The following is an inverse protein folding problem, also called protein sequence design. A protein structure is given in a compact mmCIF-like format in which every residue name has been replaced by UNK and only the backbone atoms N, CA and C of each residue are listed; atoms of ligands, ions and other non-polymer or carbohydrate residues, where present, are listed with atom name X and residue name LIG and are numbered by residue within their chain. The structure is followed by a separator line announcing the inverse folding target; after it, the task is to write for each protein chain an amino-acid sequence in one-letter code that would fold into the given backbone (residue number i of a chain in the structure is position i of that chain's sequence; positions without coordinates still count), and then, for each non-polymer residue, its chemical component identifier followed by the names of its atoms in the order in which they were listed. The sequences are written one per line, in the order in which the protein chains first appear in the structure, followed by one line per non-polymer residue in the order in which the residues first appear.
data_IF_138400681257
#
_entry.id   IF_138400681257
#
_cell.length_a   1.000
_cell.length_b   1.000
_cell.length_c   1.000
_cell.angle_alpha   90.00
_cell.angle_beta   90.00
_cell.angle_gamma   90.00
#
_symmetry.space_group_name_H-M   'P 1'
#
loop_
_entity.id
_entity.type
_entity.pdbx_description
1 polymer ?
#
# COMPACT_ATOMS: atom_id res chain seq x y z
N UNK A 1 -23.95 2.63 37.06
CA UNK A 1 -23.25 1.43 37.89
C UNK A 1 -23.59 0.39 36.73
N UNK A 2 -23.18 -0.52 35.97
CA UNK A 2 -23.37 -1.03 35.06
C UNK A 2 -22.96 -2.16 35.33
N UNK A 3 -23.67 -3.40 35.88
CA UNK A 3 -22.69 -4.53 36.08
C UNK A 3 -22.55 -5.25 34.30
N UNK A 4 -20.63 -5.71 34.59
CA UNK A 4 -20.70 -6.89 33.56
C UNK A 4 -20.70 -8.31 33.88
N UNK A 5 -21.63 -9.13 32.94
CA UNK A 5 -21.80 -10.72 33.21
C UNK A 5 -20.21 -10.82 32.40
N UNK A 6 -19.88 -12.17 32.94
CA UNK A 6 -18.81 -12.55 32.82
C UNK A 6 -19.50 -13.91 31.49
N UNK A 7 -18.66 -14.13 30.62
CA UNK A 7 -18.68 -15.04 29.88
C UNK A 7 -17.45 -15.89 30.13
N UNK A 8 -17.82 -17.31 30.32
CA UNK A 8 -16.29 -17.98 30.33
C UNK A 8 -15.88 -18.61 29.30
N UNK A 9 -15.07 -18.46 28.85
CA UNK A 9 -13.81 -19.03 27.19
C UNK A 9 -13.54 -19.55 27.95
N UNK A 10 -13.01 -21.05 27.81
CA UNK A 10 -12.12 -22.07 28.08
C UNK A 10 -11.08 -21.67 27.31
N UNK A 11 -9.73 -21.81 28.14
CA UNK A 11 -8.28 -21.32 27.29
C UNK A 11 -7.64 -22.70 27.06
N UNK A 12 -7.24 -22.61 25.99
CA UNK A 12 -6.47 -23.94 25.41
C UNK A 12 -5.09 -23.19 25.56
N UNK A 13 -4.20 -24.11 26.02
CA UNK A 13 -2.92 -23.34 26.45
C UNK A 13 -2.43 -23.19 25.15
N UNK A 14 -1.92 -21.88 24.33
CA UNK A 14 -0.87 -21.82 23.19
C UNK A 14 0.21 -22.17 23.07
N UNK A 15 0.73 -23.23 22.99
CA UNK A 15 2.51 -23.51 23.69
C UNK A 15 3.10 -21.84 22.91
N UNK A 16 3.34 -21.05 23.95
CA UNK A 16 4.17 -20.14 23.54
C UNK A 16 5.55 -20.61 23.29
N UNK A 17 5.59 -20.90 21.80
CA UNK A 17 7.10 -20.78 21.30
C UNK A 17 8.07 -19.69 21.09
N UNK A 18 9.20 -19.58 22.22
CA UNK A 18 10.54 -18.39 22.65
C UNK A 18 10.07 -17.19 22.49
N UNK A 19 10.78 -16.47 24.07
CA UNK A 19 10.30 -15.16 23.78
C UNK A 19 11.37 -14.16 22.81
N UNK A 20 10.27 -13.16 22.88
CA UNK A 20 10.56 -12.17 21.70
C UNK A 20 12.14 -12.10 21.74
N UNK A 21 12.73 -12.48 20.26
CA UNK A 21 13.49 -11.98 20.39
C UNK A 21 14.62 -10.64 20.13
N UNK A 22 15.81 -10.76 21.22
CA UNK A 22 16.32 -9.65 21.28
C UNK A 22 16.54 -8.40 20.40
N UNK A 23 16.53 -7.27 20.44
CA UNK A 23 16.67 -6.04 19.43
C UNK A 23 17.92 -6.38 18.54
N UNK A 24 18.18 -6.69 17.46
CA UNK A 24 19.44 -7.06 16.18
C UNK A 24 20.29 -6.05 16.70
N UNK A 25 21.19 -6.85 16.55
CA UNK A 25 22.58 -5.86 17.06
C UNK A 25 23.40 -5.91 15.49
N UNK A 26 23.62 -7.33 14.73
CA UNK A 26 23.53 -6.93 13.54
C UNK A 26 22.77 -7.04 12.27
N UNK A 27 23.08 -7.29 10.70
CA UNK A 27 22.02 -7.40 9.61
C UNK A 27 21.15 -8.91 9.77
N UNK A 28 22.30 -9.65 10.24
CA UNK A 28 22.22 -11.48 9.89
C UNK A 28 21.28 -11.79 11.61
N UNK A 29 21.37 -10.61 12.75
CA UNK A 29 20.31 -11.06 13.34
C UNK A 29 19.01 -10.45 13.25
N UNK A 30 18.65 -9.49 12.48
CA UNK A 30 17.35 -8.92 11.79
C UNK A 30 16.59 -9.61 10.86
N UNK A 31 17.93 -10.43 10.03
CA UNK A 31 17.28 -11.04 9.08
C UNK A 31 16.90 -12.85 10.07
N UNK A 32 16.96 -13.19 11.30
CA UNK A 32 17.05 -14.43 11.89
C UNK A 32 15.40 -14.01 12.31
N UNK A 33 15.06 -12.39 12.64
CA UNK A 33 13.78 -11.99 13.11
C UNK A 33 12.94 -12.00 12.01
N UNK A 34 13.14 -11.56 11.04
CA UNK A 34 12.27 -11.83 9.91
C UNK A 34 12.13 -13.34 9.83
N UNK A 35 12.77 -14.17 9.38
CA UNK A 35 12.45 -15.62 9.16
C UNK A 35 11.23 -16.24 9.98
N UNK A 36 11.55 -15.69 11.56
CA UNK A 36 10.48 -16.24 12.61
C UNK A 36 9.24 -15.11 12.33
N UNK A 37 9.27 -14.15 11.41
CA UNK A 37 7.79 -13.42 11.45
C UNK A 37 7.39 -13.99 9.93
N UNK A 38 8.46 -14.59 9.14
CA UNK A 38 7.43 -15.22 8.04
C UNK A 38 6.62 -16.73 8.62
N UNK A 39 7.55 -16.88 9.27
CA UNK A 39 6.95 -18.32 9.67
C UNK A 39 5.72 -18.17 10.72
N UNK A 40 5.50 -16.73 11.46
CA UNK A 40 4.43 -16.40 12.42
C UNK A 40 3.30 -16.31 11.81
N UNK A 41 3.80 -15.37 10.72
CA UNK A 41 2.39 -14.83 9.96
C UNK A 41 2.01 -16.04 8.99
N UNK A 42 2.54 -16.90 8.58
CA UNK A 42 2.23 -18.12 7.68
C UNK A 42 2.53 -18.06 6.33
N UNK A 43 3.71 -17.18 5.92
CA UNK A 43 4.20 -17.01 5.17
C UNK A 43 5.22 -18.28 4.16
N UNK A 44 4.91 -19.55 3.58
CA UNK A 44 6.62 -20.36 3.54
C UNK A 44 7.07 -19.91 2.67
N UNK A 45 8.49 -19.80 2.52
CA UNK A 45 9.45 -19.48 2.03
C UNK A 45 9.94 -20.09 0.36
N UNK A 46 9.06 -20.74 0.40
CA UNK A 46 9.06 -21.91 -0.91
C UNK A 46 8.43 -21.27 -1.96
N UNK A 47 7.28 -20.37 -1.43
CA UNK A 47 6.80 -19.49 -2.11
C UNK A 47 7.29 -18.61 -3.09
N UNK A 48 8.65 -18.49 -2.88
CA UNK A 48 9.60 -17.43 -3.27
C UNK A 48 9.54 -18.12 -4.72
N UNK A 49 10.10 -19.28 -5.13
CA UNK A 49 10.73 -19.61 -6.04
C UNK A 49 12.26 -19.29 -6.08
N UNK A 50 12.54 -18.88 -7.08
CA UNK A 50 13.69 -18.09 -7.82
C UNK A 50 13.70 -16.80 -7.16
N UNK A 51 12.90 -15.90 -6.86
CA UNK A 51 13.09 -15.22 -5.88
C UNK A 51 14.11 -14.49 -4.97
N UNK A 52 15.12 -13.97 -4.86
CA UNK A 52 15.69 -13.43 -4.49
C UNK A 52 16.05 -12.51 -3.63
N UNK A 53 15.41 -12.37 -2.28
CA UNK A 53 15.66 -11.34 -1.55
C UNK A 53 17.09 -10.39 -0.97
N UNK A 54 16.98 -9.10 -1.65
CA UNK A 54 18.29 -8.49 -1.82
C UNK A 54 18.05 -6.83 -1.69
N UNK A 55 18.89 -6.04 -1.25
CA UNK A 55 19.00 -4.86 -1.16
C UNK A 55 19.30 -4.40 -2.42
N UNK A 56 18.38 -3.38 -3.00
CA UNK A 56 19.03 -2.70 -4.46
C UNK A 56 18.73 -1.03 -4.45
N UNK A 57 19.99 -0.79 -4.79
CA UNK A 57 20.04 0.67 -4.75
C UNK A 57 20.50 1.23 -6.59
N UNK A 58 19.51 2.43 -6.79
CA UNK A 58 19.54 3.41 -8.07
C UNK A 58 20.09 4.74 -7.74
N UNK A 59 21.92 4.26 -7.44
CA UNK A 59 22.44 5.64 -6.86
C UNK A 59 22.73 6.55 -8.00
N UNK A 60 23.06 6.26 -9.46
CA UNK A 60 22.71 7.24 -10.74
C UNK A 60 21.34 8.28 -10.35
N UNK A 61 19.88 7.51 -10.32
CA UNK A 61 18.98 8.24 -10.47
C UNK A 61 18.90 8.96 -9.23
N UNK A 62 19.57 8.44 -7.88
CA UNK A 62 19.79 9.72 -6.73
C UNK A 62 19.96 10.69 -6.89
N UNK A 63 21.12 10.65 -7.87
CA UNK A 63 22.07 12.03 -8.02
C UNK A 63 23.12 12.28 -6.57
N UNK A 64 23.61 13.52 -6.82
CA UNK A 64 24.49 13.78 -5.96
C UNK A 64 23.99 14.98 -4.99
N UNK A 65 23.25 15.60 -5.81
CA UNK A 65 22.77 17.24 -5.20
C UNK A 65 21.54 17.27 -4.57
N UNK A 66 21.22 17.47 -3.31
CA UNK A 66 20.34 18.11 -2.90
C UNK A 66 19.05 19.13 -3.78
N UNK A 67 17.93 18.61 -4.47
CA UNK A 67 16.96 19.24 -5.29
C UNK A 67 16.08 20.14 -4.72
N UNK A 68 15.73 20.34 -4.03
CA UNK A 68 14.81 21.44 -2.97
C UNK A 68 14.95 21.58 -1.80
N UNK A 69 14.28 22.48 -1.34
CA UNK A 69 14.36 23.30 0.33
C UNK A 69 15.53 23.92 0.64
N UNK A 70 15.44 23.93 1.88
CA UNK A 70 16.71 24.79 2.37
C UNK A 70 17.95 24.68 2.15
N UNK A 71 18.28 22.93 1.82
CA UNK A 71 19.57 22.84 1.48
C UNK A 71 20.08 22.41 0.18
N UNK A 72 18.71 23.04 -0.84
CA UNK A 72 18.87 23.01 -2.43
C UNK A 72 20.01 23.21 -2.77
N UNK A 73 20.72 22.46 -3.76
CA UNK A 73 22.09 22.77 -4.12
C UNK A 73 23.65 22.33 -3.59
N UNK A 74 23.29 22.01 -2.52
CA UNK A 74 24.53 20.72 -1.22
C UNK A 74 24.37 19.53 -2.12
N UNK A 75 25.28 18.87 -1.21
CA UNK A 75 25.77 17.47 -1.31
C UNK A 75 24.16 17.07 -0.99
N UNK A 76 24.08 15.86 -1.26
CA UNK A 76 23.25 14.85 -0.51
C UNK A 76 23.68 14.01 0.77
N UNK A 77 23.15 13.47 1.30
CA UNK A 77 24.02 12.79 2.79
C UNK A 77 23.88 11.72 2.52
N UNK A 78 25.03 11.27 2.54
CA UNK A 78 25.24 9.66 2.37
C UNK A 78 24.82 8.48 4.25
N UNK A 79 25.30 9.84 4.93
CA UNK A 79 25.01 9.05 6.08
C UNK A 79 24.74 10.02 7.28
N UNK A 80 24.02 9.20 7.92
CA UNK A 80 22.73 10.40 8.87
C UNK A 80 23.38 11.17 9.80
N UNK A 81 24.66 11.11 10.22
CA UNK A 81 25.77 12.02 10.45
C UNK A 81 26.18 13.19 9.44
N UNK A 82 25.86 13.35 8.14
CA UNK A 82 26.21 14.29 7.84
C UNK A 82 24.36 14.94 7.72
N UNK A 83 23.49 14.28 8.09
CA UNK A 83 21.77 14.99 8.64
C UNK A 83 22.10 16.59 9.50
N UNK A 84 21.87 17.78 9.12
CA UNK A 84 22.15 18.43 10.07
C UNK A 84 21.75 18.58 11.87
N UNK A 85 20.64 18.28 11.57
CA UNK A 85 19.60 18.13 12.95
C UNK A 85 18.70 16.88 13.17
N UNK A 86 18.78 16.65 14.56
CA UNK A 86 17.97 15.64 15.27
C UNK A 86 16.56 15.10 14.67
N UNK A 87 15.72 16.32 14.28
CA UNK A 87 14.50 16.46 13.80
C UNK A 87 14.67 15.89 12.81
N UNK A 88 15.68 16.65 11.68
CA UNK A 88 15.54 15.97 10.09
C UNK A 88 15.67 14.27 10.46
N UNK A 89 16.69 13.90 11.04
CA UNK A 89 16.90 12.36 11.26
C UNK A 89 15.58 11.60 11.60
N UNK A 90 14.98 12.11 12.88
CA UNK A 90 13.99 11.45 13.48
C UNK A 90 12.63 11.42 12.08
N UNK A 91 12.64 12.39 11.57
CA UNK A 91 11.68 12.54 10.16
C UNK A 91 12.01 11.20 9.08
N UNK A 92 13.72 11.59 8.61
CA UNK A 92 13.90 10.41 7.90
C UNK A 92 13.57 8.98 8.19
N UNK A 93 13.79 8.30 9.68
CA UNK A 93 13.26 7.67 10.46
C UNK A 93 11.76 7.23 10.65
N UNK A 94 10.60 8.42 11.15
CA UNK A 94 9.74 8.03 10.48
C UNK A 94 9.30 8.01 9.12
N UNK A 95 9.90 8.61 8.05
CA UNK A 95 9.20 7.69 7.12
C UNK A 95 10.13 6.88 6.58
N UNK A 96 11.19 6.10 6.51
CA UNK A 96 11.35 4.96 6.54
C UNK A 96 10.66 4.07 7.31
N UNK A 97 10.07 4.04 8.26
CA UNK A 97 9.78 3.03 9.18
C UNK A 97 8.15 3.23 8.76
N UNK A 98 7.50 3.86 8.39
CA UNK A 98 6.22 4.10 7.64
C UNK A 98 5.63 3.51 6.26
N UNK A 99 6.92 3.58 5.58
CA UNK A 99 6.74 2.89 4.33
C UNK A 99 7.41 1.43 4.84
N UNK A 100 8.53 0.64 5.63
CA UNK A 100 9.00 -0.14 5.66
C UNK A 100 7.46 -0.87 6.13
N UNK A 101 6.53 -0.27 6.65
CA UNK A 101 5.50 -1.01 7.57
C UNK A 101 3.87 -0.90 6.70
N UNK A 102 4.08 -0.57 5.55
CA UNK A 102 3.08 -0.97 4.37
C UNK A 102 3.43 -2.48 3.91
N UNK A 103 4.69 -2.09 3.67
CA UNK A 103 5.41 -3.51 3.07
C UNK A 103 5.11 -5.15 3.52
N UNK A 104 5.20 -5.01 4.67
CA UNK A 104 4.77 -6.04 5.73
C UNK A 104 3.50 -6.32 6.11
N UNK A 105 2.37 -5.25 6.12
CA UNK A 105 0.93 -5.52 6.10
C UNK A 105 0.60 -5.94 4.91
N UNK A 106 0.92 -5.75 3.74
CA UNK A 106 0.21 -6.09 2.90
C UNK A 106 0.36 -7.59 2.27
N UNK A 107 1.78 -8.29 2.36
CA UNK A 107 1.78 -9.64 2.50
C UNK A 107 1.04 -10.18 3.78
N UNK A 108 0.96 -9.49 4.67
CA UNK A 108 -0.21 -10.04 6.16
C UNK A 108 -1.54 -9.95 5.65
N UNK A 109 -2.20 -8.72 5.30
CA UNK A 109 -3.50 -8.78 4.48
C UNK A 109 -3.99 -10.06 3.66
N UNK A 110 -3.04 -10.00 2.61
CA UNK A 110 -3.16 -10.85 1.21
C UNK A 110 -2.48 -12.27 1.51
N UNK A 111 -1.90 -12.84 2.17
CA UNK A 111 -1.09 -14.14 1.95
C UNK A 111 -1.97 -15.62 2.14
N UNK A 112 -3.35 -15.56 2.60
CA UNK A 112 -4.52 -16.35 2.69
C UNK A 112 -5.00 -16.50 1.17
N UNK A 113 -4.65 -15.39 0.27
CA UNK A 113 -5.42 -15.64 -0.89
C UNK A 113 -4.46 -16.85 -2.05
N UNK A 114 -3.93 -16.96 -1.54
CA UNK A 114 -2.81 -17.74 -2.41
C UNK A 114 -3.67 -19.31 -2.43
N UNK A 115 -4.37 -20.07 -1.26
CA UNK A 115 -4.97 -21.02 -1.16
C UNK A 115 -6.34 -21.01 -1.74
N UNK A 116 -6.85 -19.72 -2.33
CA UNK A 116 -8.48 -19.86 -3.20
C UNK A 116 -7.77 -18.80 -4.35
N UNK A 117 -6.78 -18.97 -4.92
CA UNK A 117 -6.51 -18.28 -6.15
C UNK A 117 -7.26 -18.53 -7.83
N UNK A 118 -8.36 -18.02 -8.21
CA UNK A 118 -8.85 -18.44 -9.52
C UNK A 118 -8.39 -19.23 -10.64
N UNK A 119 -6.75 -18.90 -11.03
CA UNK A 119 -5.93 -19.44 -11.57
C UNK A 119 -4.43 -19.46 -11.30
N UNK A 120 -3.67 -20.51 -11.74
CA UNK A 120 -2.05 -20.61 -11.40
C UNK A 120 -1.48 -19.22 -11.66
N UNK A 121 -1.72 -18.48 -12.54
CA UNK A 121 -1.51 -17.14 -12.94
C UNK A 121 -1.66 -15.96 -11.95
N UNK A 122 -2.66 -16.33 -11.38
CA UNK A 122 -3.04 -15.42 -9.90
C UNK A 122 -2.18 -15.65 -9.01
N UNK A 123 -2.59 -17.36 -8.64
CA UNK A 123 -1.35 -17.28 -7.62
C UNK A 123 0.00 -17.22 -7.87
N UNK A 124 0.57 -16.93 -8.96
CA UNK A 124 1.70 -16.71 -9.49
C UNK A 124 1.98 -15.05 -9.05
N UNK A 125 0.74 -14.19 -9.66
CA UNK A 125 0.83 -12.71 -9.81
C UNK A 125 1.03 -12.64 -7.96
N UNK A 126 0.15 -12.81 -7.28
CA UNK A 126 -0.44 -12.23 -5.63
C UNK A 126 1.06 -13.33 -5.41
N UNK A 127 1.99 -14.55 -5.58
CA UNK A 127 2.78 -14.70 -4.92
C UNK A 127 4.06 -13.44 -4.91
N UNK A 128 4.57 -13.21 -6.32
CA UNK A 128 5.43 -12.60 -6.71
C UNK A 128 5.12 -11.20 -5.92
N UNK A 129 3.81 -10.52 -5.81
CA UNK A 129 3.78 -9.08 -5.04
C UNK A 129 4.24 -9.40 -3.72
N UNK A 130 3.79 -10.60 -3.28
CA UNK A 130 4.19 -10.72 -1.55
C UNK A 130 5.68 -10.54 -1.51
N UNK A 131 6.55 -11.26 -2.45
CA UNK A 131 7.90 -11.28 -2.44
C UNK A 131 8.59 -10.07 -2.74
N UNK A 132 8.24 -9.48 -3.58
CA UNK A 132 8.39 -8.07 -3.94
C UNK A 132 8.56 -6.56 -2.77
N UNK A 133 6.85 -7.39 -1.84
CA UNK A 133 6.33 -6.54 -0.78
C UNK A 133 7.43 -6.66 0.46
N UNK A 134 7.70 -7.89 0.12
CA UNK A 134 8.85 -8.20 1.53
C UNK A 134 10.44 -8.04 1.05
N UNK A 135 10.60 -7.44 0.07
CA UNK A 135 12.00 -6.75 -0.53
C UNK A 135 12.40 -5.60 -0.20
N UNK A 136 10.66 -4.74 0.19
CA UNK A 136 10.96 -3.37 0.23
C UNK A 136 10.57 -3.27 1.66
N UNK A 137 10.17 -4.15 2.51
CA UNK A 137 10.11 -3.75 3.75
C UNK A 137 11.68 -4.50 4.45
N UNK A 138 12.58 -4.87 3.57
CA UNK A 138 13.55 -5.39 3.78
C UNK A 138 14.58 -4.57 3.16
N UNK A 139 14.31 -3.74 2.19
CA UNK A 139 14.85 -2.96 2.00
C UNK A 139 14.83 -1.70 3.02
N UNK A 140 13.83 -1.50 3.68
CA UNK A 140 13.90 -0.28 4.58
C UNK A 140 14.21 -0.30 6.19
N UNK A 141 13.90 -2.12 6.23
CA UNK A 141 14.99 -2.51 7.58
C UNK A 141 16.37 -2.40 7.56
N UNK A 142 16.79 -2.19 6.15
CA UNK A 142 18.00 -2.57 5.60
C UNK A 142 18.65 -0.69 5.98
N UNK A 143 17.96 -0.02 5.44
CA UNK A 143 18.11 1.51 5.78
C UNK A 143 18.20 1.37 7.44
N UNK A 144 17.32 1.01 8.20
CA UNK A 144 17.00 1.44 9.88
C UNK A 144 18.44 0.98 10.04
N UNK A 145 18.83 -0.34 9.85
CA UNK A 145 19.70 -1.15 10.52
C UNK A 145 21.20 -0.25 10.35
N UNK A 146 21.03 0.45 9.00
CA UNK A 146 22.77 0.41 8.50
C UNK A 146 23.02 1.71 8.75
N UNK A 147 21.89 2.74 8.69
CA UNK A 147 22.18 4.42 9.15
C UNK A 147 21.92 4.82 10.21
N UNK A 148 20.96 4.23 10.93
CA UNK A 148 20.32 4.82 12.17
C UNK A 148 20.96 4.20 13.43
N UNK A 149 21.83 3.48 13.52
CA UNK A 149 22.26 2.75 14.49
C UNK A 149 21.34 1.90 15.65
N UNK A 150 21.24 2.08 16.82
CA UNK A 150 20.44 1.32 18.27
C UNK A 150 18.71 1.94 17.62
N UNK A 151 18.77 3.29 17.44
CA UNK A 151 17.23 3.72 17.12
C UNK A 151 16.55 2.97 15.52
N UNK A 152 17.34 2.69 14.62
CA UNK A 152 17.44 2.34 13.69
C UNK A 152 16.79 0.63 13.92
N UNK A 153 17.87 0.24 14.72
CA UNK A 153 17.69 -1.03 15.43
C UNK A 153 16.07 -1.59 15.58
N UNK A 154 15.74 -0.64 16.33
CA UNK A 154 14.18 -0.60 17.36
C UNK A 154 12.98 -0.80 16.72
N UNK A 155 13.60 0.88 15.41
CA UNK A 155 12.24 0.60 14.17
C UNK A 155 11.81 -0.69 13.36
N UNK A 156 13.33 -1.00 12.85
CA UNK A 156 13.14 -2.57 11.84
C UNK A 156 12.81 -3.41 12.50
N UNK A 157 13.00 -3.48 14.21
CA UNK A 157 12.48 -4.64 15.03
C UNK A 157 10.76 -4.48 15.00
N UNK A 158 10.50 -3.28 15.51
CA UNK A 158 8.59 -2.98 15.51
C UNK A 158 8.46 -3.29 13.75
N UNK A 159 8.63 -2.90 12.99
CA UNK A 159 8.39 -3.61 11.28
C UNK A 159 7.93 -4.99 11.64
N UNK A 160 8.27 -5.83 12.31
CA UNK A 160 8.23 -7.51 12.39
C UNK A 160 7.26 -7.48 13.44
N UNK A 161 7.36 -6.94 14.60
CA UNK A 161 6.60 -6.79 15.56
C UNK A 161 4.84 -6.35 15.84
N UNK A 162 4.73 -5.74 14.55
CA UNK A 162 3.56 -5.20 14.43
C UNK A 162 2.65 -6.16 13.40
N UNK A 163 1.34 -5.97 13.44
CA UNK A 163 0.42 -7.39 12.42
C UNK A 163 -0.61 -6.66 11.87
N UNK A 164 -1.26 -6.54 10.71
CA UNK A 164 -2.42 -6.20 10.00
C UNK A 164 -3.24 -6.82 10.81
N UNK A 165 -3.46 -8.08 11.39
CA UNK A 165 -4.78 -8.94 11.93
C UNK A 165 -4.29 -8.41 12.88
N UNK A 166 -4.40 -8.11 13.50
CA UNK A 166 -3.98 -7.45 15.13
C UNK A 166 -4.70 -5.88 15.04
N UNK A 167 -4.72 -5.32 14.17
CA UNK A 167 -5.10 -4.02 13.88
C UNK A 167 -3.86 -2.91 13.90
N UNK A 168 -3.14 -2.82 14.52
CA UNK A 168 -1.75 -2.39 14.78
C UNK A 168 -0.76 -1.91 13.90
N UNK A 169 -0.94 -2.24 12.35
CA UNK A 169 -0.08 -1.34 11.44
C UNK A 169 -0.16 0.07 11.73
N UNK A 170 0.69 0.79 11.14
CA UNK A 170 0.46 1.96 11.55
C UNK A 170 -0.56 3.02 10.74
N UNK A 171 -0.80 2.78 9.26
CA UNK A 171 -1.88 3.50 8.54
C UNK A 171 -2.55 2.31 8.69
N UNK A 172 -4.09 2.95 8.54
CA UNK A 172 -5.39 2.87 8.65
C UNK A 172 -5.90 1.57 7.74
N UNK A 173 -5.52 1.79 6.11
CA UNK A 173 -5.88 1.29 4.89
C UNK A 173 -5.36 -0.30 5.03
N UNK A 174 -4.00 -0.94 6.02
CA UNK A 174 -3.26 -1.76 5.82
C UNK A 174 -3.67 -2.50 7.32
N UNK A 175 -5.02 -2.45 7.93
CA UNK A 175 -5.32 -3.18 8.68
C UNK A 175 -6.61 -3.32 8.19
N UNK A 176 -7.34 -3.57 6.65
CA UNK A 176 -8.25 -3.23 6.31
C UNK A 176 -8.73 -5.12 5.91
N UNK A 177 -9.46 -5.43 6.49
CA UNK A 177 -9.94 -6.50 5.40
C UNK A 177 -9.96 -6.52 4.00
N UNK A 178 -9.31 -7.97 3.67
CA UNK A 178 -8.90 -8.39 2.41
C UNK A 178 -9.40 -9.96 1.95
N UNK A 179 -10.63 -10.02 1.99
CA UNK A 179 -11.07 -11.47 2.48
C UNK A 179 -11.28 -12.43 0.94
N UNK A 180 -10.89 -11.65 -0.38
CA UNK A 180 -11.38 -12.53 -1.36
C UNK A 180 -9.94 -11.61 -2.77
N UNK A 181 -10.09 -12.32 -3.49
CA UNK A 181 -9.51 -11.72 -4.54
C UNK A 181 -10.17 -10.57 -5.60
N UNK A 182 -11.46 -10.16 -5.18
CA UNK A 182 -11.94 -9.15 -6.16
C UNK A 182 -11.23 -7.88 -4.86
N UNK A 183 -10.85 -7.67 -3.72
CA UNK A 183 -10.22 -6.86 -2.74
C UNK A 183 -9.30 -6.73 -3.62
N UNK A 184 -8.46 -8.02 -3.61
CA UNK A 184 -7.25 -7.64 -3.87
C UNK A 184 -6.46 -6.87 -5.35
N UNK A 185 -7.76 -7.15 -6.59
CA UNK A 185 -7.28 -6.57 -7.41
C UNK A 185 -7.88 -5.15 -7.46
N UNK A 186 -8.63 -4.90 -6.03
CA UNK A 186 -9.09 -3.14 -6.24
C UNK A 186 -8.13 -2.62 -5.44
N UNK A 187 -7.42 -3.45 -4.29
CA UNK A 187 -6.43 -2.94 -3.72
C UNK A 187 -4.92 -2.53 -4.33
N UNK A 188 -4.78 -3.61 -5.12
CA UNK A 188 -3.25 -3.54 -6.17
C UNK A 188 -3.80 -2.53 -7.21
N UNK A 189 -4.71 -2.19 -7.75
CA UNK A 189 -5.27 -1.21 -8.97
C UNK A 189 -5.20 0.58 -8.02
N UNK A 190 -5.96 0.38 -6.78
CA UNK A 190 -6.16 1.72 -6.23
C UNK A 190 -4.83 1.74 -5.02
N UNK A 191 -5.06 1.10 -4.12
CA UNK A 191 -4.09 1.08 -2.67
C UNK A 191 -2.69 0.93 -2.82
N UNK A 192 -1.79 0.53 -3.99
CA UNK A 192 -0.53 0.25 -4.54
C UNK A 192 -0.36 1.41 -4.95
N UNK A 193 -1.10 1.61 -5.85
CA UNK A 193 -0.66 3.10 -6.39
C UNK A 193 -0.53 4.14 -5.67
N UNK A 194 -0.87 4.35 -4.16
CA UNK A 194 0.10 5.20 -3.34
C UNK A 194 1.09 5.24 -3.38
N UNK A 195 1.73 3.71 -3.23
CA UNK A 195 2.74 3.65 -3.06
C UNK A 195 3.83 3.99 -4.32
N UNK A 196 3.61 4.13 -5.33
CA UNK A 196 3.79 5.00 -6.62
C UNK A 196 4.06 6.29 -6.36
N UNK A 197 3.09 7.17 -6.11
CA UNK A 197 3.14 8.55 -5.49
C UNK A 197 4.07 8.68 -4.36
N UNK A 198 4.20 7.37 -3.23
CA UNK A 198 5.15 8.06 -2.21
C UNK A 198 6.47 7.52 -2.50
N UNK A 199 6.66 6.42 -3.03
CA UNK A 199 8.56 6.31 -3.59
C UNK A 199 8.59 6.77 -4.67
N UNK A 200 8.04 7.50 -5.63
CA UNK A 200 8.37 8.86 -6.69
C UNK A 200 8.88 9.81 -5.67
N UNK A 201 8.26 10.67 -4.87
CA UNK A 201 8.36 11.68 -4.26
C UNK A 201 9.55 11.36 -3.03
N UNK A 202 9.93 10.00 -2.35
CA UNK A 202 10.73 9.90 -1.94
C UNK A 202 11.85 9.97 -2.70
N UNK A 203 12.15 9.60 -4.03
CA UNK A 203 12.88 9.49 -5.25
C UNK A 203 14.02 10.61 -5.22
N UNK A 204 13.59 11.61 -4.67
CA UNK A 204 14.32 13.06 -4.77
C UNK A 204 14.63 13.28 -2.89
N UNK A 205 14.64 12.18 -2.42
CA UNK A 205 15.17 13.08 -1.29
C UNK A 205 16.96 13.18 -0.87
N UNK A 206 17.33 14.13 0.03
CA UNK A 206 18.22 14.76 0.35
C UNK A 206 18.86 13.42 1.00
N UNK A 207 18.57 12.64 1.60
CA UNK A 207 19.01 11.66 1.84
C UNK A 207 19.52 10.23 1.36
N UNK A 208 20.62 10.49 0.64
CA UNK A 208 21.27 9.51 -0.84
C UNK A 208 20.83 8.19 -0.92
N UNK A 209 20.74 7.28 0.63
CA UNK A 209 20.30 6.31 0.53
C UNK A 209 18.92 5.54 0.50
N UNK A 210 18.03 6.56 0.97
CA UNK A 210 16.73 6.50 0.89
C UNK A 210 16.19 6.89 -0.82
N UNK A 211 16.44 7.72 -1.41
CA UNK A 211 16.50 8.23 -2.24
C UNK A 211 16.87 7.26 -3.42
N UNK A 212 17.95 6.76 -3.75
CA UNK A 212 18.32 5.42 -4.57
C UNK A 212 17.98 4.52 -4.00
N UNK A 213 17.37 3.91 -3.24
CA UNK A 213 16.57 2.57 -2.87
C UNK A 213 15.22 2.52 -3.91
N UNK A 214 14.71 3.91 -3.97
CA UNK A 214 13.15 4.24 -4.67
C UNK A 214 13.31 3.79 -6.17
N UNK A 215 14.33 3.65 -6.88
CA UNK A 215 14.14 3.23 -8.22
C UNK A 215 13.81 1.73 -8.42
N UNK A 216 14.60 1.43 -7.59
CA UNK A 216 13.93 -0.70 -8.19
C UNK A 216 13.10 -0.63 -7.55
N UNK A 217 12.23 -0.12 -6.09
CA UNK A 217 10.85 -0.65 -6.15
C UNK A 217 10.10 -0.14 -6.95
N UNK A 218 10.27 1.33 -7.48
CA UNK A 218 8.90 1.42 -8.37
C UNK A 218 9.22 0.78 -10.02
N UNK A 219 10.10 -0.03 -10.19
CA UNK A 219 10.33 -0.81 -11.62
C UNK A 219 9.28 -1.96 -10.90
N UNK A 220 9.50 -2.67 -9.52
CA UNK A 220 8.17 -3.55 -8.98
C UNK A 220 7.12 -3.50 -9.42
N UNK A 221 6.80 -2.24 -8.53
CA UNK A 221 5.11 -1.26 -8.20
C UNK A 221 4.73 -1.73 -9.63
N UNK A 222 5.45 -1.26 -10.66
CA UNK A 222 4.74 -1.27 -12.03
C UNK A 222 3.97 -2.47 -12.45
N UNK A 223 4.36 -3.68 -11.89
CA UNK A 223 3.97 -5.14 -11.97
C UNK A 223 3.10 -5.39 -10.91
N UNK A 224 2.81 -4.55 -9.77
CA UNK A 224 1.94 -4.42 -8.58
C UNK A 224 0.60 -4.03 -9.58
N UNK A 225 0.50 -2.46 -9.88
CA UNK A 225 -0.41 -2.05 -10.71
C UNK A 225 -1.04 -2.66 -12.01
N UNK A 226 0.00 -3.44 -12.66
CA UNK A 226 -0.32 -3.93 -13.80
C UNK A 226 -1.24 -5.52 -13.20
N UNK A 227 -1.10 -5.84 -12.38
CA UNK A 227 -2.20 -7.02 -11.76
C UNK A 227 -3.17 -6.96 -11.44
N UNK A 228 -3.79 -5.59 -10.77
CA UNK A 228 -5.04 -5.11 -10.35
C UNK A 228 -5.60 -4.56 -11.26
N UNK A 229 -5.02 -3.90 -12.49
CA UNK A 229 -5.48 -3.31 -13.70
C UNK A 229 -6.04 -4.58 -14.50
N UNK A 230 -5.23 -5.52 -14.43
CA UNK A 230 -5.14 -6.62 -15.23
C UNK A 230 -6.50 -7.68 -14.94
N UNK A 231 -6.35 -8.04 -13.87
CA UNK A 231 -7.46 -8.58 -13.04
C UNK A 231 -8.46 -8.06 -13.17
N UNK A 232 -9.01 -6.89 -13.23
CA UNK A 232 -10.15 -5.55 -13.03
C UNK A 232 -10.45 -5.90 -13.88
N UNK A 233 -9.94 -5.73 -15.43
CA UNK A 233 -9.85 -5.94 -16.75
C UNK A 233 -10.39 -7.19 -17.28
N UNK A 234 -10.09 -8.67 -16.45
CA UNK A 234 -10.81 -9.97 -16.64
C UNK A 234 -11.80 -10.19 -15.96
N UNK A 235 -11.93 -9.59 -14.78
CA UNK A 235 -13.49 -9.26 -13.92
C UNK A 235 -14.19 -8.71 -15.15
N UNK A 236 -14.24 -7.90 -15.59
CA UNK A 236 -15.37 -6.94 -16.41
C UNK A 236 -15.62 -7.67 -17.70
N UNK A 237 -14.32 -8.52 -18.67
CA UNK A 237 -14.79 -9.10 -19.76
C UNK A 237 -15.40 -10.80 -19.32
N UNK A 238 -15.70 -11.09 -18.09
CA UNK A 238 -16.39 -12.32 -17.95
C UNK A 238 -17.40 -11.77 -17.53
N UNK A 239 -17.38 -10.55 -17.18
CA UNK A 239 -18.94 -10.31 -17.52
C UNK A 239 -20.23 -11.34 -16.08
N UNK A 240 -19.64 -11.95 -15.14
CA UNK A 240 -20.08 -12.32 -13.90
C UNK A 240 -20.41 -12.02 -12.55
N UNK A 241 -19.91 -10.66 -12.29
CA UNK A 241 -19.88 -10.06 -11.46
C UNK A 241 -20.48 -8.45 -11.65
N UNK A 242 -21.75 -8.70 -11.32
CA UNK A 242 -22.46 -7.49 -11.31
C UNK A 242 -21.45 -5.95 -11.14
N UNK A 243 -21.99 -5.22 -12.40
CA UNK A 243 -21.60 -4.16 -12.48
C UNK A 243 -21.58 -3.32 -11.22
N UNK A 244 -22.63 -3.10 -10.80
CA UNK A 244 -22.94 -2.14 -9.45
C UNK A 244 -22.22 -2.98 -8.22
N UNK A 245 -22.36 -4.10 -8.53
CA UNK A 245 -21.41 -4.84 -7.21
C UNK A 245 -20.05 -3.93 -7.23
N UNK A 246 -19.48 -4.26 -8.60
CA UNK A 246 -17.91 -3.77 -8.73
C UNK A 246 -17.73 -2.31 -8.03
N UNK A 247 -18.51 -1.76 -9.06
CA UNK A 247 -18.57 -0.19 -8.22
C UNK A 247 -18.85 0.03 -6.85
N UNK A 248 -19.08 -0.79 -5.94
CA UNK A 248 -19.22 -1.26 -4.81
C UNK A 248 -18.04 -0.86 -4.30
N UNK A 249 -17.21 -1.92 -4.49
CA UNK A 249 -15.65 -2.65 -4.18
C UNK A 249 -14.67 -1.25 -4.73
N UNK A 250 -15.09 -0.50 -5.54
CA UNK A 250 -14.23 0.32 -6.28
C UNK A 250 -14.48 1.92 -5.09
N UNK A 251 -15.51 2.03 -4.88
CA UNK A 251 -16.13 3.43 -3.61
C UNK A 251 -15.37 2.48 -2.23
N UNK A 252 -15.33 1.42 -2.13
CA UNK A 252 -14.73 1.01 -0.74
C UNK A 252 -12.84 1.35 -0.82
N UNK A 253 -12.47 0.91 -2.02
CA UNK A 253 -11.24 0.76 -2.42
C UNK A 253 -10.17 2.37 -2.39
N UNK A 254 -10.81 3.06 -3.17
CA UNK A 254 -10.79 4.46 -3.99
C UNK A 254 -10.44 4.79 -2.66
N UNK A 255 -11.66 4.87 -1.30
CA UNK A 255 -11.89 6.33 -0.74
C UNK A 255 -10.46 6.12 0.35
N UNK A 256 -10.30 4.62 0.79
CA UNK A 256 -9.51 3.89 1.26
C UNK A 256 -7.89 4.69 1.08
N UNK A 257 -7.79 4.62 -0.19
CA UNK A 257 -6.83 5.32 -1.19
C UNK A 257 -6.44 6.76 -0.78
N UNK A 258 -7.41 7.53 -0.85
CA UNK A 258 -7.10 8.62 -0.62
C UNK A 258 -6.83 8.98 1.18
N UNK A 259 -7.25 8.50 1.99
CA UNK A 259 -7.03 8.61 3.26
C UNK A 259 -5.40 8.57 3.09
N UNK A 260 -4.34 7.49 2.55
CA UNK A 260 -3.17 7.43 2.59
C UNK A 260 -2.22 8.78 2.13
N UNK A 261 -2.88 9.44 1.32
CA UNK A 261 -2.12 11.07 1.68
C UNK A 261 -1.86 11.57 2.68
N UNK A 262 -2.96 11.97 3.81
CA UNK A 262 -2.80 12.46 4.85
C UNK A 262 -3.54 13.33 5.21
N UNK A 263 -3.97 14.59 5.75
CA UNK A 263 -4.11 15.71 6.15
C UNK A 263 -3.70 16.42 4.79
N UNK A 264 -4.84 17.39 4.48
CA UNK A 264 -5.14 18.16 3.06
C UNK A 264 -3.59 19.27 3.42
N UNK A 265 -3.75 19.90 4.45
CA UNK A 265 -2.71 20.68 5.53
C UNK A 265 -1.74 20.29 6.06
N UNK A 266 -0.62 20.20 6.24
CA UNK A 266 0.00 19.30 6.76
C UNK A 266 1.89 20.36 7.64
N UNK A 267 2.17 20.02 8.64
CA UNK A 267 3.10 20.47 8.82
C UNK A 267 4.40 19.67 8.85
N UNK A 268 4.04 18.42 8.89
CA UNK A 268 4.79 17.50 8.79
C UNK A 268 5.13 17.25 7.47
N UNK A 269 4.28 16.94 6.29
CA UNK A 269 4.71 17.42 4.98
C UNK A 269 5.86 18.96 4.59
N UNK A 270 4.84 19.91 4.95
CA UNK A 270 5.61 21.17 4.83
C UNK A 270 7.39 20.86 5.17
N UNK A 271 7.56 20.44 6.95
CA UNK A 271 8.94 20.18 6.98
C UNK A 271 9.35 19.57 5.78
N UNK A 272 9.19 18.13 5.87
CA UNK A 272 9.47 17.38 5.18
C UNK A 272 10.12 17.32 3.69
N UNK A 273 9.48 18.32 2.90
CA UNK A 273 9.50 19.51 2.20
C UNK A 273 10.64 20.17 2.01
N UNK A 274 11.06 21.12 3.58
CA UNK A 274 11.71 22.07 3.70
C UNK A 274 13.42 21.55 3.98
N UNK A 275 13.23 20.07 4.55
CA UNK A 275 14.43 20.18 4.90
C UNK A 275 14.93 18.60 3.93
N UNK A 276 14.44 18.87 2.51
CA UNK A 276 14.69 18.01 1.35
C UNK A 276 14.64 16.68 1.54
N UNK A 277 13.38 15.84 2.64
CA UNK A 277 13.63 14.54 3.01
C UNK A 277 12.43 13.88 1.60
N UNK A 278 11.03 15.26 0.89
CA UNK A 278 10.10 14.18 0.28
C UNK A 278 9.79 15.44 -0.93
N UNK A 279 10.01 15.62 -1.57
CA UNK A 279 9.54 16.50 -2.79
C UNK A 279 7.83 16.20 -3.18
N UNK A 280 7.40 16.84 -4.21
CA UNK A 280 6.46 16.79 -5.16
C UNK A 280 6.58 15.89 -5.56
N UNK A 281 5.38 15.04 -6.15
CA UNK A 281 4.85 14.32 -7.68
C UNK A 281 5.69 15.41 -8.49
N UNK A 282 6.90 14.72 -9.54
CA UNK A 282 6.96 15.34 -10.85
C UNK A 282 8.20 16.36 -9.99
N UNK A 283 8.70 16.33 -9.33
CA UNK A 283 9.43 17.77 -8.57
C UNK A 283 10.43 17.89 -9.43
N UNK A 284 11.27 17.81 -10.16
CA UNK A 284 12.14 17.57 -11.42
C UNK A 284 11.36 18.29 -12.48
N UNK A 285 10.24 17.74 -12.67
CA UNK A 285 9.36 18.55 -13.91
C UNK A 285 8.76 19.82 -13.74
N UNK A 286 8.34 19.83 -12.36
CA UNK A 286 7.64 21.67 -11.76
C UNK A 286 8.67 22.05 -11.65
N UNK A 287 10.17 21.74 -11.13
CA UNK A 287 11.46 22.81 -11.09
C UNK A 287 11.60 23.29 -12.45
N UNK A 288 11.99 22.52 -13.72
CA UNK A 288 12.29 22.38 -14.81
C UNK A 288 10.95 23.86 -15.28
N UNK A 289 9.69 23.38 -14.85
CA UNK A 289 9.07 24.21 -15.42
C UNK A 289 8.80 25.68 -14.74
N UNK A 290 9.40 25.63 -13.70
CA UNK A 290 8.87 26.89 -12.98
C UNK A 290 7.80 27.16 -11.94
N UNK A 291 7.69 26.01 -12.06
CA UNK A 291 6.47 25.56 -10.84
C UNK A 291 6.43 25.83 -9.21
N UNK A 292 6.30 27.06 -8.89
CA UNK A 292 6.28 27.44 -7.65
C UNK A 292 5.46 26.06 -6.72
N UNK A 293 6.47 25.93 -5.41
CA UNK A 293 5.29 24.70 -4.62
C UNK A 293 4.44 25.82 -3.58
N UNK A 294 3.69 25.35 -3.65
CA UNK A 294 2.97 25.62 -2.13
C UNK A 294 2.67 24.43 -1.13
N UNK A 295 3.32 24.39 -0.10
CA UNK A 295 3.88 23.90 0.93
C UNK A 295 3.18 23.84 1.70
N UNK A 296 1.51 24.28 1.85
CA UNK A 296 0.78 24.02 2.75
C UNK A 296 -0.38 22.79 2.11
N UNK A 297 -0.56 22.53 0.97
CA UNK A 297 -1.52 22.01 0.08
C UNK A 297 -0.28 20.67 -0.07
N UNK A 298 0.80 20.12 -0.06
CA UNK A 298 1.79 18.96 -0.86
C UNK A 298 0.91 17.89 -0.75
N UNK A 299 0.10 17.47 0.26
CA UNK A 299 -0.41 16.11 0.49
C UNK A 299 -1.75 16.11 -0.76
N UNK A 300 -2.79 17.73 -0.28
CA UNK A 300 -3.82 17.54 -1.14
C UNK A 300 -3.08 17.50 -2.78
N UNK A 301 -2.21 18.37 -3.48
CA UNK A 301 -1.31 18.27 -4.46
C UNK A 301 -1.25 16.39 -4.78
N UNK A 302 -0.77 16.27 -4.28
CA UNK A 302 -0.22 14.06 -4.25
C UNK A 302 -1.49 13.71 -4.67
N UNK A 303 -2.42 13.69 -4.03
CA UNK A 303 -3.99 13.60 -3.77
C UNK A 303 -4.36 13.49 -5.14
N UNK A 304 -4.76 14.83 -5.52
CA UNK A 304 -5.34 14.59 -6.60
C UNK A 304 -4.43 14.24 -8.05
N UNK A 305 -3.31 14.22 -8.09
CA UNK A 305 -2.34 13.72 -9.13
C UNK A 305 -2.88 12.28 -9.40
N UNK A 306 -2.54 11.42 -7.88
CA UNK A 306 -3.81 10.08 -7.94
C UNK A 306 -4.72 10.25 -8.12
N UNK A 307 -5.63 10.82 -7.70
CA UNK A 307 -7.55 10.98 -8.39
C UNK A 307 -7.16 11.02 -9.74
N UNK A 308 -6.81 11.92 -10.05
CA UNK A 308 -6.85 11.60 -12.20
C UNK A 308 -6.17 10.39 -12.30
N UNK A 309 -4.66 10.03 -12.24
CA UNK A 309 -4.56 8.62 -12.81
C UNK A 309 -5.48 7.66 -12.41
N UNK A 310 -5.89 7.72 -11.33
CA UNK A 310 -7.04 6.45 -11.27
C UNK A 310 -8.24 6.91 -12.21
N UNK A 311 -9.01 8.21 -12.14
CA UNK A 311 -9.87 8.09 -13.18
C UNK A 311 -9.38 7.84 -14.47
N UNK A 312 -8.31 8.56 -14.90
CA UNK A 312 -7.89 7.64 -16.45
C UNK A 312 -7.44 6.25 -16.66
N UNK A 313 -7.20 5.44 -15.59
CA UNK A 313 -7.40 4.45 -15.47
C UNK A 313 -8.96 3.41 -15.23
N UNK A 314 -9.67 3.83 -14.89
CA UNK A 314 -11.15 3.43 -14.77
C UNK A 314 -11.65 3.72 -16.34
N UNK A 315 -11.65 4.54 -16.87
CA UNK A 315 -11.29 5.39 -18.06
C UNK A 315 -11.37 3.82 -18.96
N UNK A 316 -10.13 3.51 -19.12
CA UNK A 316 -9.44 3.04 -19.81
C UNK A 316 -10.24 1.50 -19.39
N UNK A 317 -10.61 1.39 -18.20
CA UNK A 317 -11.32 0.28 -17.93
C UNK A 317 -12.62 -0.21 -18.58
N UNK A 318 -13.51 0.91 -18.06
CA UNK A 318 -14.99 0.88 -19.37
C UNK A 318 -14.89 1.02 -20.58
N UNK A 319 -13.79 1.13 -21.26
CA UNK A 319 -13.60 0.41 -23.00
C UNK A 319 -13.82 -1.20 -23.10
N UNK A 320 -13.98 -1.51 -22.07
CA UNK A 320 -13.86 -3.25 -21.87
C UNK A 320 -15.36 -4.16 -21.35
N UNK A 321 -16.06 -3.19 -21.15
CA UNK A 321 -17.51 -3.23 -20.79
C UNK A 321 -18.40 -3.51 -22.01
N UNK A 322 -19.23 -4.32 -21.85
CA UNK A 322 -19.90 -4.63 -23.28
C UNK A 322 -20.37 -3.39 -23.77
N UNK A 323 -21.20 -3.34 -25.26
CA UNK A 323 -21.80 -2.03 -25.99
C UNK A 323 -22.79 -2.23 -25.51
N UNK A 324 -23.73 -2.92 -24.91
CA UNK A 324 -24.84 -2.80 -24.34
C UNK A 324 -25.00 -2.39 -22.39
N UNK A 325 -23.88 -2.13 -22.46
CA UNK A 325 -23.67 -1.69 -20.92
C UNK A 325 -24.67 -0.25 -20.17
N UNK A 326 -25.04 -0.46 -19.60
CA UNK A 326 -26.18 0.98 -19.12
C UNK A 326 -25.52 1.84 -18.21
N UNK A 327 -24.65 1.05 -17.46
CA UNK A 327 -23.67 2.65 -16.67
C UNK A 327 -22.01 2.19 -17.08
N UNK A 328 -21.72 3.32 -16.66
CA UNK A 328 -20.12 3.52 -16.31
C UNK A 328 -19.13 2.63 -15.46
N UNK A 329 -18.12 2.40 -15.03
CA UNK A 329 -17.58 2.55 -13.58
C UNK A 329 -16.80 3.82 -13.66
N UNK A 330 -17.00 4.14 -12.07
CA UNK A 330 -16.54 5.87 -11.94
C UNK A 330 -15.74 5.99 -11.25
N UNK A 331 -14.86 6.56 -10.58
CA UNK A 331 -14.04 6.66 -9.36
C UNK A 331 -15.07 8.17 -8.43
N UNK A 332 -15.14 7.82 -6.89
CA UNK A 332 -15.85 8.37 -6.03
C UNK A 332 -14.89 9.39 -5.63
N UNK A 333 -15.08 10.85 -6.00
CA UNK A 333 -14.48 11.67 -5.29
C UNK A 333 -13.84 11.54 -3.99
N UNK A 334 -12.97 12.42 -3.91
CA UNK A 334 -11.73 12.49 -3.20
C UNK A 334 -12.57 13.23 -1.55
N UNK A 335 -14.05 13.58 -1.66
CA UNK A 335 -14.12 13.84 -0.31
C UNK A 335 -14.94 12.78 0.20
N UNK A 336 -15.03 11.73 -0.84
CA UNK A 336 -16.53 10.82 -0.58
C UNK A 336 -15.70 9.64 0.89
N UNK A 337 -16.15 9.04 1.61
CA UNK A 337 -15.68 7.94 3.02
C UNK A 337 -14.53 8.33 3.79
N UNK A 338 -14.01 9.46 3.97
CA UNK A 338 -12.98 9.63 4.11
C UNK A 338 -12.87 9.58 5.85
N UNK A 339 -11.67 9.22 6.58
CA UNK A 339 -11.22 9.20 7.62
C UNK A 339 -10.08 10.06 8.60
N UNK A 340 -9.62 10.69 7.34
CA UNK A 340 -8.35 11.44 7.54
C UNK A 340 -8.65 12.65 6.63
N UNK A 341 -8.51 14.00 7.26
CA UNK A 341 -8.39 15.55 6.70
C UNK A 341 -9.59 16.03 6.89
N UNK A 342 -9.92 17.35 6.10
CA UNK A 342 -11.12 18.04 6.21
C UNK A 342 -12.28 17.33 6.22
N UNK A 343 -12.03 16.19 5.29
CA UNK A 343 -14.01 15.85 5.07
C UNK A 343 -13.67 14.41 6.11
N UNK A 344 -13.14 14.43 6.47
CA UNK A 344 -12.95 13.54 8.26
C UNK A 344 -14.74 13.12 8.83
N UNK A 345 -14.99 11.88 8.71
CA UNK A 345 -16.19 11.92 9.25
C UNK A 345 -17.71 12.84 8.71
N UNK A 346 -17.28 13.45 7.50
CA UNK A 346 -18.49 14.28 7.01
C UNK A 346 -19.25 12.92 5.77
N UNK A 347 -20.18 13.70 5.39
CA UNK A 347 -21.10 12.90 4.86
C UNK A 347 -21.14 13.82 3.56
N UNK A 348 -20.37 12.89 2.65
CA UNK A 348 -20.79 13.32 1.16
C UNK A 348 -20.79 12.24 0.50
N UNK A 349 -21.63 13.00 -0.86
CA UNK A 349 -21.70 11.58 -1.90
C UNK A 349 -20.46 11.59 -2.93
N UNK A 350 -20.73 10.15 -3.96
CA UNK A 350 -19.50 10.08 -4.60
C UNK A 350 -19.24 11.20 -5.61
N UNK A 351 -20.22 12.23 -5.90
CA UNK A 351 -20.17 13.40 -6.49
C UNK A 351 -19.30 13.99 -6.23
N UNK A 352 -19.08 14.36 -4.53
CA UNK A 352 -17.83 14.92 -4.26
C UNK A 352 -19.30 16.07 -2.99
N UNK A 353 -20.15 16.19 -3.18
CA UNK A 353 -21.52 17.01 -2.81
C UNK A 353 -21.76 17.04 -1.60
N UNK A 354 -21.74 17.37 -0.49
CA UNK A 354 -22.33 17.85 0.84
C UNK A 354 -23.40 16.78 0.80
N UNK A 355 -24.09 15.44 1.82
CA UNK A 355 -25.17 15.13 1.37
C UNK A 355 -25.96 15.83 2.94
N UNK A 356 -27.25 16.37 2.32
CA UNK A 356 -27.69 17.17 3.39
C UNK A 356 -29.15 16.36 3.80
N UNK A 357 -29.55 15.00 3.72
CA UNK A 357 -30.54 14.34 3.77
C UNK A 357 -30.37 13.75 5.47
N UNK A 358 -31.76 12.93 5.92
CA UNK A 358 -31.39 12.47 7.18
C UNK A 358 -30.52 11.36 7.43
N UNK A 359 -30.35 10.82 9.16
CA UNK A 359 -29.50 9.74 9.09
C UNK A 359 -30.00 8.40 8.30
N UNK A 360 -31.29 8.38 8.29
CA UNK A 360 -32.02 6.92 7.16
C UNK A 360 -31.82 7.00 5.96
N UNK A 361 -31.82 7.99 5.05
CA UNK A 361 -31.25 8.40 3.73
C UNK A 361 -29.57 8.23 3.59
N UNK A 362 -29.30 9.20 4.77
CA UNK A 362 -27.53 8.53 4.55
C UNK A 362 -27.33 7.16 4.60
N UNK A 363 -27.95 6.19 5.56
CA UNK A 363 -28.07 4.88 6.16
C UNK A 363 -28.19 4.23 4.87
N UNK A 364 -29.63 4.38 4.54
CA UNK A 364 -29.63 3.56 2.94
C UNK A 364 -28.77 4.06 1.49
N UNK A 365 -28.31 5.46 1.55
CA UNK A 365 -27.22 5.81 0.63
C UNK A 365 -26.21 4.64 0.45
N UNK A 366 -25.57 5.16 1.71
CA UNK A 366 -24.24 3.55 1.87
C UNK A 366 -24.52 2.89 1.99
N UNK A 367 -25.41 1.81 2.30
CA UNK A 367 -25.96 0.87 1.66
C UNK A 367 -25.93 0.29 0.24
N UNK A 368 -26.17 1.22 -0.81
CA UNK A 368 -26.03 1.04 -2.00
C UNK A 368 -25.07 1.49 -2.68
N UNK A 369 -23.68 2.35 -1.78
CA UNK A 369 -22.98 2.77 -2.50
C UNK A 369 -21.71 2.15 -2.20
N UNK A 370 -21.60 0.98 -0.65
CA UNK A 370 -20.08 0.17 -0.64
C UNK A 370 -20.89 -1.07 -0.36
N UNK A 371 -20.10 -1.91 -0.17
CA UNK A 371 -20.45 -3.42 -0.22
C UNK A 371 -20.73 -3.75 1.24
N UNK A 372 -22.09 -4.50 0.81
CA UNK A 372 -22.53 -4.92 2.18
C UNK A 372 -22.14 -6.05 2.54
N UNK A 373 -22.74 -6.73 3.73
CA UNK A 373 -22.15 -8.05 3.92
C UNK A 373 -23.54 -9.30 2.95
N UNK A 374 -24.25 -9.23 2.53
CA UNK A 374 -24.88 -10.08 1.34
C UNK A 374 -24.76 -9.40 0.42
N UNK A 375 -23.50 -8.36 -0.46
CA UNK A 375 -22.81 -8.67 -1.06
C UNK A 375 -21.47 -9.65 -1.23
N UNK A 376 -21.07 -9.91 0.63
CA UNK A 376 -19.97 -10.89 0.87
C UNK A 376 -20.17 -12.31 0.38
N UNK A 377 -21.74 -12.28 0.88
CA UNK A 377 -22.21 -13.70 0.75
C UNK A 377 -22.75 -13.93 -0.28
N UNK A 378 -23.00 -12.98 -1.50
CA UNK A 378 -23.05 -13.43 -3.03
C UNK A 378 -22.03 -14.45 -3.90
N UNK A 379 -21.05 -13.10 -3.11
CA UNK A 379 -19.38 -13.08 -3.86
C UNK A 379 -19.22 -14.40 -3.57
N UNK A 380 -19.50 -15.35 -2.39
CA UNK A 380 -18.86 -16.91 -2.51
C UNK A 380 -19.19 -17.86 -3.36
N UNK A 381 -20.90 -17.64 -3.44
CA UNK A 381 -21.48 -18.13 -4.98
C UNK A 381 -20.81 -17.91 -6.58
N UNK A 382 -20.92 -16.70 -7.07
CA UNK A 382 -20.26 -15.78 -8.19
C UNK A 382 -18.62 -16.65 -8.13
N UNK A 383 -17.48 -16.81 -7.07
CA UNK A 383 -16.26 -17.32 -7.23
C UNK A 383 -16.35 -18.78 -7.19
N UNK A 384 -17.84 -19.54 -7.43
CA UNK A 384 -17.66 -20.87 -8.08
C UNK A 384 -18.19 -20.86 -9.54
N UNK A 385 -18.71 -19.83 -9.95
CA UNK A 385 -18.34 -19.39 -11.48
C UNK A 385 -17.30 -19.08 -12.35
N UNK A 386 -17.16 -19.28 -13.62
CA UNK A 386 -15.95 -18.30 -14.69
C UNK A 386 -16.44 -17.21 -14.27
N UNK A 387 -15.74 -16.40 -12.70
CA UNK A 387 -16.16 -15.09 -12.80
C UNK A 387 -15.02 -14.03 -13.30
N UNK A 388 -14.03 -15.03 -13.86
CA UNK A 388 -12.75 -13.73 -14.10
C UNK A 388 -12.17 -14.80 -15.26
N UNK A 389 -11.74 -14.00 -16.43
CA UNK A 389 -11.08 -14.37 -17.47
C UNK A 389 -10.00 -15.15 -16.92
N UNK A 390 -9.56 -16.62 -18.09
CA UNK A 390 -8.35 -17.10 -17.25
C UNK A 390 -7.05 -16.51 -17.92
N UNK A 391 -6.18 -16.42 -17.84
CA UNK A 391 -4.57 -15.97 -18.50
C UNK A 391 -3.60 -17.12 -17.95
N UNK A 392 -3.14 -17.89 -19.09
CA UNK A 392 -2.15 -18.96 -19.17
C UNK A 392 -0.96 -18.41 -18.37
N UNK A 393 0.00 -19.24 -17.32
CA UNK A 393 1.36 -19.14 -17.24
C UNK A 393 2.05 -18.78 -18.24
N UNK A 394 3.26 -18.02 -18.68
CA UNK A 394 4.22 -17.92 -19.55
C UNK A 394 5.56 -19.43 -19.17
N UNK A 395 6.05 -19.25 -19.76
CA UNK A 395 7.21 -20.46 -19.95
C UNK A 395 8.16 -19.85 -18.92
N UNK A 396 8.48 -18.85 -18.46
CA UNK A 396 9.30 -18.26 -17.65
C UNK A 396 8.70 -18.15 -16.36
N UNK A 397 7.35 -17.43 -16.23
CA UNK A 397 6.54 -17.54 -15.44
C UNK A 397 6.82 -18.97 -14.32
N UNK A 398 6.46 -20.34 -14.78
CA UNK A 398 6.45 -21.43 -14.64
C UNK A 398 7.72 -21.83 -14.42
N UNK A 399 9.18 -21.16 -14.90
CA UNK A 399 10.56 -22.28 -14.77
C UNK A 399 10.76 -21.12 -12.96
N UNK A 400 10.04 -19.83 -12.56
CA UNK A 400 10.61 -19.38 -12.06
C UNK A 400 9.87 -20.52 -10.15
N UNK A 401 9.05 -21.05 -10.44
CA UNK A 401 8.91 -21.47 -9.10
C UNK A 401 7.67 -20.42 -8.42
N UNK A 402 7.47 -19.79 -8.61
CA UNK A 402 6.85 -18.45 -7.47
C UNK A 402 5.68 -19.24 -7.44
N UNK A 403 5.14 -19.15 -5.80
CA UNK A 403 3.82 -19.89 -5.42
C UNK A 403 3.70 -20.79 -6.47
N UNK A 404 4.33 -21.58 -6.85
CA UNK A 404 4.16 -23.20 -7.43
C UNK A 404 3.58 -24.29 -6.09
N UNK A 405 4.25 -23.82 -4.62
CA UNK A 405 3.80 -24.69 -3.31
C UNK A 405 2.81 -23.93 -2.79
N UNK A 406 1.57 -23.37 -3.15
CA UNK A 406 0.97 -22.21 -2.19
C UNK A 406 -0.68 -22.60 -1.75
#
# INVERSE_FOLDING_TARGET
MFARTCSHTVHVPRRLGKSMAELPKTWDDWISNFNDWQQRVGFNPDWLGDFELSVLFDWDRAGETIEYGDYSGRSKWERSLQVPHQNIRDSLISMITVQGDTEFASVEQQRHLLATAPTDYDRYAAARIMAEEQRHGWQMAYLLMTYFGQQGAREAQKLLERNAQDGNRLLGAFNRPMPHWLDFFCYTMFVDRDGKYQLGMLSTSAFKPLAASMGPMLKEESFHLGTGSNGLRRIIKAGVVPLDMLQRYFNKWVSTAHDLFGTDSSSSAHWAYVWGIKGRWDERKKAGEGIDVDKEVLNEESRGHYHDEIVAEVEKLNKYLPEDATAKLYVAHENFNREIGDCAGKRYMVSGEPFTGSDEEWSNYISEILPTKEDEEKLKEIFQEEWIENKPLTPRQVASGIGATA
#
